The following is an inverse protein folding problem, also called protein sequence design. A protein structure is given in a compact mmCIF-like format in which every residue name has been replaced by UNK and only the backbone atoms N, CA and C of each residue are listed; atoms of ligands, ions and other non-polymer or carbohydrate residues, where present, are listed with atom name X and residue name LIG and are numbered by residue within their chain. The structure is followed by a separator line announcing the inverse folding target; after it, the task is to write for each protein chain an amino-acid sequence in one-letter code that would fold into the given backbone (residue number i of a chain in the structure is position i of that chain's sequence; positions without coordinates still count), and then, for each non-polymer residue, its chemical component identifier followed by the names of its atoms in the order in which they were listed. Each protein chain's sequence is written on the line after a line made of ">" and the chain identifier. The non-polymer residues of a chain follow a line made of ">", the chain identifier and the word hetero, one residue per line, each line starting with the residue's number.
data_IF_437839680159
#
_entry.id   IF_437839680159
#
_cell.length_a   1.000
_cell.length_b   1.000
_cell.length_c   1.000
_cell.angle_alpha   90.00
_cell.angle_beta   90.00
_cell.angle_gamma   90.00
#
_symmetry.space_group_name_H-M   'P 1'
#
loop_
_entity.id
_entity.type
_entity.pdbx_description
1 polymer ?
#
# COMPACT_ATOMS: atom_id res chain seq x y z
N UNK A 1 11.70 -41.18 21.10
CA UNK A 1 10.46 -40.76 20.90
C UNK A 1 10.31 -39.04 21.16
N UNK A 2 10.95 -38.57 22.67
CA UNK A 2 10.46 -37.47 22.86
C UNK A 2 11.55 -36.10 21.51
N UNK A 3 12.35 -36.32 21.27
CA UNK A 3 12.99 -35.79 20.27
C UNK A 3 12.69 -35.81 19.55
N UNK A 4 12.31 -36.92 18.67
CA UNK A 4 10.87 -36.77 16.91
C UNK A 4 9.88 -35.41 17.37
N UNK A 5 8.93 -36.03 18.85
CA UNK A 5 7.75 -34.71 18.44
C UNK A 5 8.58 -33.55 18.86
N UNK A 6 9.76 -33.50 19.35
CA UNK A 6 10.13 -32.07 20.10
C UNK A 6 10.57 -31.39 17.98
N UNK A 7 11.43 -32.02 17.34
CA UNK A 7 12.03 -31.64 16.01
C UNK A 7 10.51 -31.37 15.25
N UNK A 8 9.60 -32.13 15.44
CA UNK A 8 8.07 -31.89 14.25
C UNK A 8 7.71 -30.44 14.92
N UNK A 9 7.44 -30.18 16.26
CA UNK A 9 6.74 -29.18 16.86
C UNK A 9 7.63 -27.73 16.15
N UNK A 10 8.87 -27.90 16.28
CA UNK A 10 9.88 -26.85 15.71
C UNK A 10 9.62 -26.55 14.55
N UNK A 11 9.76 -27.82 13.60
CA UNK A 11 9.36 -27.57 12.52
C UNK A 11 7.76 -26.81 11.74
N UNK A 12 7.15 -27.32 12.84
CA UNK A 12 5.81 -26.79 12.55
C UNK A 12 5.47 -25.36 13.36
N UNK A 13 6.18 -24.85 14.21
CA UNK A 13 6.43 -23.14 14.27
C UNK A 13 7.41 -22.46 13.33
N UNK A 14 8.22 -22.97 12.84
CA UNK A 14 9.33 -22.50 12.08
C UNK A 14 8.08 -22.13 10.59
N UNK A 15 6.88 -23.37 10.20
CA UNK A 15 6.41 -23.42 9.08
C UNK A 15 5.41 -21.91 9.05
N UNK A 16 4.84 -21.95 10.23
CA UNK A 16 3.63 -21.07 10.51
C UNK A 16 4.90 -19.65 10.79
N UNK A 17 5.56 -19.50 10.95
CA UNK A 17 6.59 -18.61 11.00
C UNK A 17 6.53 -17.69 10.04
N UNK A 18 7.19 -18.64 9.26
CA UNK A 18 7.60 -18.54 7.30
C UNK A 18 6.18 -17.86 6.94
N UNK A 19 4.92 -18.55 7.33
CA UNK A 19 3.56 -18.38 6.61
C UNK A 19 3.42 -16.82 7.29
N UNK A 20 3.47 -16.77 8.34
CA UNK A 20 3.18 -15.11 8.92
C UNK A 20 3.93 -14.15 8.21
N UNK A 21 5.01 -14.68 8.02
CA UNK A 21 5.81 -13.61 7.32
C UNK A 21 5.43 -13.23 6.13
N UNK A 22 5.36 -13.76 5.39
CA UNK A 22 4.98 -14.58 4.27
C UNK A 22 3.56 -13.20 4.37
N UNK A 23 2.54 -13.81 4.79
CA UNK A 23 1.39 -12.53 4.80
C UNK A 23 1.46 -11.18 5.23
N UNK A 24 2.47 -11.13 6.23
CA UNK A 24 2.83 -9.42 5.98
C UNK A 24 3.86 -8.96 5.37
N UNK A 25 4.45 -10.01 4.94
CA UNK A 25 5.17 -9.05 3.16
C UNK A 25 4.11 -8.91 2.10
N UNK A 26 3.18 -9.29 2.24
CA UNK A 26 2.16 -9.64 1.16
C UNK A 26 1.01 -8.02 1.34
N UNK A 27 1.00 -8.06 2.65
CA UNK A 27 0.04 -6.90 3.11
C UNK A 27 1.20 -5.24 3.06
N UNK A 28 2.22 -5.89 3.70
CA UNK A 28 2.84 -4.60 2.98
C UNK A 28 2.78 -3.70 1.60
N UNK A 29 3.68 -4.74 1.13
CA UNK A 29 2.95 -4.60 -0.45
C UNK A 29 2.27 -3.89 -1.22
N UNK A 30 1.00 -4.51 -1.04
CA UNK A 30 -0.47 -4.06 -0.97
C UNK A 30 -0.89 -2.92 -0.47
N UNK A 31 -0.06 -2.17 1.17
CA UNK A 31 -0.44 -1.27 1.67
C UNK A 31 0.45 -0.25 1.16
N UNK A 32 1.93 -0.56 0.37
CA UNK A 32 2.82 0.46 -0.43
C UNK A 32 1.78 0.36 -1.68
N UNK A 33 1.34 -0.41 -2.33
CA UNK A 33 0.99 -0.34 -3.37
C UNK A 33 -0.32 1.09 -3.82
N UNK A 34 -1.11 0.51 -2.42
CA UNK A 34 -2.68 1.31 -2.25
C UNK A 34 -1.79 2.96 -1.94
N UNK A 35 -1.01 3.08 -1.13
CA UNK A 35 -0.57 4.72 -0.70
C UNK A 35 -0.57 5.33 -2.39
N UNK A 36 0.53 4.40 -2.67
CA UNK A 36 0.95 4.61 -4.42
C UNK A 36 -0.12 5.36 -5.03
N UNK A 37 -1.03 4.66 -5.33
CA UNK A 37 -1.98 4.75 -5.70
C UNK A 37 -3.05 5.84 -5.85
N UNK A 38 -3.01 6.31 -3.75
CA UNK A 38 -4.31 7.20 -3.16
C UNK A 38 -3.20 8.96 -4.16
N UNK A 39 -1.56 9.03 -4.00
CA UNK A 39 -0.81 9.36 -4.31
C UNK A 39 -1.06 10.14 -5.68
N UNK A 40 -1.25 9.46 -6.29
CA UNK A 40 -1.26 9.71 -8.09
C UNK A 40 -2.74 10.11 -7.99
N UNK A 41 -3.77 10.00 -7.70
CA UNK A 41 -4.76 10.17 -7.61
C UNK A 41 -5.36 11.70 -7.08
N UNK A 42 -4.56 12.04 -5.78
CA UNK A 42 -4.01 13.13 -5.43
C UNK A 42 -3.89 13.94 -5.77
N UNK A 43 -2.57 13.68 -6.84
CA UNK A 43 -1.69 14.66 -7.78
C UNK A 43 -2.92 15.12 -8.90
N UNK A 44 -3.34 14.13 -9.31
CA UNK A 44 -4.29 14.45 -10.30
C UNK A 44 -5.45 15.45 -9.98
N UNK A 45 -6.06 15.44 -8.83
CA UNK A 45 -6.84 16.24 -8.06
C UNK A 45 -6.41 17.41 -8.22
N UNK A 46 -5.25 17.56 -7.72
CA UNK A 46 -4.51 19.11 -7.33
C UNK A 46 -4.49 19.39 -9.04
N UNK A 47 -4.24 18.55 -9.43
CA UNK A 47 -3.48 19.41 -11.22
C UNK A 47 -5.00 19.76 -11.93
N UNK A 48 -5.95 18.94 -11.58
CA UNK A 48 -7.49 19.51 -12.11
C UNK A 48 -7.82 20.76 -11.22
N UNK A 49 -7.81 20.72 -10.19
CA UNK A 49 -8.17 22.52 -9.23
C UNK A 49 -7.21 23.13 -10.24
N UNK A 50 -5.88 23.35 -10.03
CA UNK A 50 -4.97 24.27 -10.64
C UNK A 50 -5.75 24.69 -11.99
N UNK A 51 -5.87 24.13 -12.78
CA UNK A 51 -6.76 24.37 -14.08
C UNK A 51 -8.31 24.75 -13.91
N UNK A 52 -8.88 24.62 -13.23
CA UNK A 52 -10.00 25.32 -12.68
C UNK A 52 -9.68 26.51 -12.19
N UNK A 53 -8.55 26.67 -11.39
CA UNK A 53 -8.98 28.29 -11.43
C UNK A 53 -7.98 29.06 -12.03
N UNK A 54 -7.32 28.54 -13.16
CA UNK A 54 -6.20 29.27 -14.07
C UNK A 54 -7.76 29.66 -14.89
N UNK A 55 -8.64 28.57 -15.30
CA UNK A 55 -9.98 29.25 -16.12
C UNK A 55 -10.36 30.21 -15.28
N UNK A 56 -11.06 29.69 -14.71
CA UNK A 56 -11.33 30.85 -13.39
C UNK A 56 -10.55 32.13 -13.49
N UNK A 57 -9.75 32.66 -13.00
CA UNK A 57 -8.49 33.39 -13.45
C UNK A 57 -8.77 34.20 -14.68
N UNK A 58 -9.02 33.16 -15.75
CA UNK A 58 -9.23 33.95 -16.98
C UNK A 58 -10.47 34.59 -17.39
N UNK A 59 -10.97 33.43 -17.11
CA UNK A 59 -12.66 34.52 -17.11
C UNK A 59 -13.11 35.88 -16.20
N UNK A 60 -12.38 35.89 -15.01
CA UNK A 60 -12.57 36.97 -13.98
C UNK A 60 -11.48 37.91 -14.65
N UNK A 61 -10.79 37.76 -15.26
CA UNK A 61 -9.98 39.01 -16.36
C UNK A 61 -10.48 39.52 -17.56
N UNK A 62 -11.18 38.45 -18.25
CA UNK A 62 -12.41 39.08 -19.19
C UNK A 62 -13.16 40.51 -18.96
N UNK A 63 -12.99 40.70 -20.05
CA UNK A 63 -13.55 42.20 -19.49
C UNK A 63 -15.29 41.96 -19.89
#
# INVERSE_FOLDING_TARGET
>A
MYLSEALARDRYRETLDRAHEARRGHQVTELRRVLRSQHRAERRLLEAWRRTDEIKATLDVAP
#
